data_IF_898009555490
#
_entry.id   IF_898009555490
#
_cell.length_a   1.000
_cell.length_b   1.000
_cell.length_c   1.000
_cell.angle_alpha   90.00
_cell.angle_beta   90.00
_cell.angle_gamma   90.00
#
_symmetry.space_group_name_H-M   'P 1'
#
loop_
_entity.id
_entity.type
_entity.pdbx_description
1 polymer ?
#
# COMPACT_ATOMS: atom_id res chain seq x y z
N UNK A 1 16.57 -12.53 27.55
CA UNK A 1 16.68 -11.24 27.49
C UNK A 1 17.98 -11.52 25.95
N UNK A 2 17.00 -11.57 24.93
CA UNK A 2 17.92 -11.61 23.49
C UNK A 2 18.77 -10.28 23.99
N UNK A 3 20.32 -10.48 23.48
CA UNK A 3 21.10 -9.23 23.25
C UNK A 3 20.69 -8.24 22.21
N UNK A 4 20.78 -7.36 22.25
CA UNK A 4 19.65 -6.42 20.98
C UNK A 4 20.93 -5.81 20.58
N UNK A 5 21.49 -6.75 19.36
CA UNK A 5 22.40 -6.51 18.28
C UNK A 5 21.84 -5.21 17.36
N UNK A 6 21.26 -4.23 17.94
CA UNK A 6 20.93 -3.59 16.70
C UNK A 6 22.19 -2.63 16.04
N UNK A 7 22.68 -3.17 14.95
CA UNK A 7 23.83 -2.59 14.00
C UNK A 7 23.70 -0.86 13.26
N UNK A 8 23.20 -0.81 14.01
CA UNK A 8 22.82 0.89 13.87
C UNK A 8 23.85 1.71 12.76
N UNK A 9 25.14 1.49 13.34
CA UNK A 9 26.24 1.56 12.00
C UNK A 9 26.16 1.18 10.62
N UNK A 10 25.15 -0.13 10.70
CA UNK A 10 24.83 -0.38 8.98
C UNK A 10 24.03 0.49 8.46
N UNK A 11 22.84 1.38 9.21
CA UNK A 11 21.70 1.32 8.68
C UNK A 11 22.27 2.94 8.44
N UNK A 12 23.22 3.67 9.43
CA UNK A 12 23.51 5.16 9.23
C UNK A 12 24.72 4.90 8.13
N UNK A 13 25.77 3.95 7.47
CA UNK A 13 26.22 4.14 6.44
C UNK A 13 25.52 3.84 5.55
N UNK A 14 24.56 3.23 5.14
CA UNK A 14 23.41 2.98 4.11
C UNK A 14 22.49 4.03 3.91
N UNK A 15 22.34 5.08 5.00
CA UNK A 15 21.84 5.91 4.68
C UNK A 15 21.84 7.13 4.00
N UNK A 16 23.60 7.08 3.95
CA UNK A 16 24.21 8.36 2.84
C UNK A 16 23.73 7.76 1.53
N UNK A 17 23.49 6.95 1.66
CA UNK A 17 23.16 5.76 -0.25
C UNK A 17 21.60 6.45 -0.36
N UNK A 18 20.47 6.51 0.55
CA UNK A 18 19.30 6.35 0.36
C UNK A 18 18.54 7.82 -0.53
N UNK A 19 19.61 8.60 -0.63
CA UNK A 19 19.03 9.70 -1.81
C UNK A 19 19.44 9.12 -2.95
N UNK A 20 20.32 8.11 -3.46
CA UNK A 20 20.66 7.55 -4.77
C UNK A 20 19.73 6.61 -4.82
N UNK A 21 19.17 6.06 -3.93
CA UNK A 21 18.28 4.79 -4.18
C UNK A 21 16.92 5.31 -4.28
N UNK A 22 16.52 6.55 -3.67
CA UNK A 22 15.37 7.58 -4.03
C UNK A 22 14.94 7.76 -5.58
N UNK A 23 15.92 8.31 -5.97
CA UNK A 23 16.18 8.81 -7.48
C UNK A 23 16.21 8.21 -8.61
N UNK A 24 16.66 6.82 -7.99
CA UNK A 24 16.91 5.40 -8.46
C UNK A 24 15.43 4.05 -8.85
N UNK A 25 14.81 4.36 -7.99
CA UNK A 25 13.92 3.39 -7.77
C UNK A 25 11.91 4.02 -7.52
N UNK A 26 12.24 4.88 -7.23
CA UNK A 26 11.24 5.81 -7.32
C UNK A 26 10.63 7.04 -8.20
N UNK A 27 9.00 6.47 -8.75
CA UNK A 27 8.80 7.16 -9.92
C UNK A 27 8.42 8.94 -9.41
N UNK A 28 8.93 9.68 -10.27
CA UNK A 28 8.51 11.11 -9.88
C UNK A 28 7.52 10.80 -10.11
N UNK A 29 6.38 12.10 -8.99
CA UNK A 29 5.47 12.76 -8.61
C UNK A 29 4.33 12.77 -9.93
N UNK A 30 5.09 13.71 -10.97
CA UNK A 30 4.78 14.16 -11.91
C UNK A 30 4.61 13.07 -13.45
N UNK A 31 4.92 12.00 -13.12
CA UNK A 31 4.88 10.26 -14.23
C UNK A 31 4.16 9.48 -13.44
N UNK A 32 3.70 9.03 -12.03
CA UNK A 32 3.29 8.28 -11.82
C UNK A 32 1.95 8.59 -11.98
N UNK A 33 1.20 7.35 -11.99
CA UNK A 33 -0.12 7.06 -12.46
C UNK A 33 -0.84 7.36 -11.16
N UNK A 34 -2.15 8.25 -10.66
CA UNK A 34 -3.05 8.00 -10.13
C UNK A 34 -4.48 7.14 -10.26
N UNK A 35 -5.00 7.44 -8.82
CA UNK A 35 -6.30 6.95 -9.23
C UNK A 35 -7.15 6.97 -10.14
N UNK A 36 -7.44 8.70 -10.71
CA UNK A 36 -8.60 8.74 -10.99
C UNK A 36 -7.79 8.61 -12.67
N UNK A 37 -6.61 8.13 -12.80
CA UNK A 37 -6.03 7.70 -14.32
C UNK A 37 -6.63 6.27 -15.01
N UNK A 38 -7.77 6.01 -13.61
CA UNK A 38 -8.36 3.93 -13.73
C UNK A 38 -9.62 4.32 -13.36
N UNK A 39 -10.01 5.42 -12.88
CA UNK A 39 -11.21 5.19 -12.34
C UNK A 39 -12.47 6.23 -13.68
N UNK A 40 -13.75 6.35 -13.38
CA UNK A 40 -14.84 7.31 -14.21
C UNK A 40 -14.43 8.95 -13.94
N UNK A 41 -14.49 9.53 -15.04
CA UNK A 41 -13.92 11.11 -14.13
C UNK A 41 -15.38 11.76 -14.28
N UNK A 42 -15.79 12.08 -12.86
CA UNK A 42 -16.82 12.60 -12.17
C UNK A 42 -16.91 14.06 -13.01
N UNK A 43 -16.06 14.85 -13.93
CA UNK A 43 -16.47 16.00 -14.53
C UNK A 43 -16.42 15.79 -15.90
N UNK A 44 -16.54 14.52 -16.27
CA UNK A 44 -16.58 14.35 -17.72
C UNK A 44 -18.20 14.06 -17.99
N UNK A 45 -18.87 14.70 -18.94
CA UNK A 45 -20.35 14.01 -20.00
C UNK A 45 -20.64 12.77 -19.82
N UNK A 46 -19.18 11.63 -19.88
CA UNK A 46 -19.77 10.33 -20.06
C UNK A 46 -19.45 9.79 -18.81
N UNK A 47 -19.19 10.43 -17.90
CA UNK A 47 -19.47 10.08 -16.31
C UNK A 47 -20.36 8.95 -15.89
N UNK A 48 -21.64 8.86 -16.12
CA UNK A 48 -22.34 8.02 -16.32
C UNK A 48 -22.43 6.68 -17.00
N UNK A 49 -22.16 6.59 -17.97
CA UNK A 49 -22.13 5.77 -19.32
C UNK A 49 -20.71 4.65 -18.53
N UNK A 50 -19.32 5.77 -18.60
CA UNK A 50 -18.10 4.37 -17.49
C UNK A 50 -18.73 4.58 -16.29
N UNK A 51 -18.93 4.69 -15.73
CA UNK A 51 -20.08 4.45 -14.35
C UNK A 51 -21.00 2.85 -14.41
N UNK A 52 -21.62 3.45 -15.73
CA UNK A 52 -22.60 1.79 -15.68
C UNK A 52 -21.97 0.66 -16.43
N UNK A 53 -20.70 1.03 -17.24
CA UNK A 53 -20.14 0.01 -17.80
C UNK A 53 -19.33 -0.80 -16.53
N UNK A 54 -18.78 -0.23 -15.79
CA UNK A 54 -17.25 -0.39 -14.15
C UNK A 54 -18.75 -1.66 -13.46
N UNK A 55 -19.82 -1.26 -13.53
CA UNK A 55 -20.89 -1.61 -12.76
C UNK A 55 -21.58 -2.81 -13.77
N UNK A 56 -21.14 -3.20 -14.73
CA UNK A 56 -21.48 -4.34 -15.49
C UNK A 56 -20.38 -5.19 -15.56
N UNK A 57 -19.46 -4.53 -16.19
CA UNK A 57 -18.53 -5.81 -15.48
C UNK A 57 -17.99 -6.64 -13.78
N UNK A 58 -17.80 -5.58 -13.34
CA UNK A 58 -18.26 -6.28 -11.78
C UNK A 58 -19.50 -6.84 -11.35
N UNK A 59 -20.88 -7.04 -12.18
CA UNK A 59 -21.27 -8.13 -11.88
C UNK A 59 -21.09 -9.33 -12.30
N UNK A 60 -20.16 -9.49 -13.51
CA UNK A 60 -20.00 -10.70 -14.44
C UNK A 60 -18.58 -11.37 -13.53
N UNK A 61 -17.96 -10.72 -12.55
CA UNK A 61 -16.70 -11.11 -12.23
C UNK A 61 -17.27 -11.72 -10.60
N UNK A 62 -16.56 -13.31 -10.68
CA UNK A 62 -16.66 -14.22 -9.98
C UNK A 62 -16.91 -13.88 -8.62
N UNK A 63 -17.26 -14.65 -7.77
CA UNK A 63 -17.34 -14.08 -6.30
C UNK A 63 -15.96 -14.06 -5.41
N UNK A 64 -15.17 -15.16 -5.73
CA UNK A 64 -14.03 -15.63 -4.76
C UNK A 64 -12.92 -14.27 -5.55
N UNK A 65 -13.01 -14.32 -6.91
CA UNK A 65 -12.27 -13.31 -7.18
C UNK A 65 -12.23 -11.65 -6.30
N UNK A 66 -13.41 -11.62 -6.24
CA UNK A 66 -14.19 -10.26 -6.11
C UNK A 66 -13.68 -10.22 -4.10
N UNK A 67 -14.04 -11.03 -3.35
CA UNK A 67 -13.59 -12.01 -2.21
C UNK A 67 -11.76 -11.81 -1.63
N UNK A 68 -11.31 -11.77 -2.44
CA UNK A 68 -9.56 -11.17 -2.66
C UNK A 68 -9.05 -10.10 -2.70
N UNK A 69 -10.64 -9.63 -3.86
CA UNK A 69 -10.09 -7.79 -4.11
C UNK A 69 -10.62 -7.08 -3.39
N UNK A 70 -11.31 -7.34 -2.54
CA UNK A 70 -12.09 -7.03 -1.08
C UNK A 70 -10.76 -6.92 -0.20
N UNK A 71 -10.29 -8.07 0.39
CA UNK A 71 -9.09 -8.15 0.91
C UNK A 71 -7.85 -8.04 0.99
N UNK A 72 -7.33 -7.58 -0.65
CA UNK A 72 -6.06 -7.25 -1.19
C UNK A 72 -6.23 -5.38 -0.62
N UNK A 73 -7.71 -5.19 -0.83
CA UNK A 73 -8.07 -3.34 -0.71
C UNK A 73 -8.34 -2.91 0.95
N UNK A 74 -8.72 -4.18 1.75
CA UNK A 74 -8.60 -4.19 3.33
C UNK A 74 -7.31 -3.74 3.91
N UNK A 75 -6.30 -4.89 3.12
CA UNK A 75 -4.86 -4.61 3.15
C UNK A 75 -4.21 -3.47 3.14
N UNK A 76 -4.47 -2.56 1.82
CA UNK A 76 -4.08 -1.74 1.63
C UNK A 76 -3.81 -0.60 1.95
N UNK A 77 -5.56 -0.51 2.78
CA UNK A 77 -5.92 0.65 3.49
C UNK A 77 -5.65 0.86 4.71
N UNK A 78 -5.14 -0.19 5.07
CA UNK A 78 -4.22 0.08 6.32
C UNK A 78 -2.80 0.10 6.64
N UNK A 79 -2.40 0.85 5.91
CA UNK A 79 -1.22 1.69 5.50
C UNK A 79 -0.92 2.27 6.85
N UNK A 80 -1.65 3.15 7.31
CA UNK A 80 -0.90 4.04 8.94
C UNK A 80 -0.55 3.05 9.32
N UNK A 81 -0.86 1.97 9.84
CA UNK A 81 -0.25 0.94 10.44
C UNK A 81 1.31 0.62 10.10
N UNK A 82 1.40 0.21 8.60
CA UNK A 82 2.86 -0.01 8.02
C UNK A 82 3.59 1.20 8.42
N UNK A 83 3.25 2.23 7.56
CA UNK A 83 3.96 3.89 8.25
C UNK A 83 4.33 3.90 9.14
N UNK A 84 3.48 4.05 10.22
CA UNK A 84 3.52 3.82 11.88
C UNK A 84 5.04 2.87 12.23
N UNK A 85 5.00 1.57 11.99
CA UNK A 85 5.55 0.44 12.53
C UNK A 85 6.90 0.62 11.46
N UNK A 86 7.31 1.17 10.26
CA UNK A 86 8.24 1.32 9.52
C UNK A 86 9.16 3.10 10.39
N UNK A 87 8.22 3.96 10.86
CA UNK A 87 8.61 4.87 11.47
C UNK A 87 9.29 4.54 13.27
N UNK A 88 8.83 3.90 13.37
CA UNK A 88 9.28 3.00 14.68
C UNK A 88 10.78 2.26 14.39
N UNK A 89 11.48 1.74 13.19
CA UNK A 89 12.35 1.25 13.55
C UNK A 89 13.87 2.02 13.45
N UNK A 90 14.52 1.15 14.21
CA UNK A 90 15.69 1.56 14.88
C UNK A 90 16.52 1.81 13.76
N UNK A 91 17.22 3.14 14.07
CA UNK A 91 18.11 4.34 12.96
C UNK A 91 17.06 4.94 11.45
N UNK A 92 15.49 4.83 11.87
CA UNK A 92 15.09 5.64 11.08
C UNK A 92 14.63 7.23 12.11
N UNK A 93 14.88 8.16 11.75
CA UNK A 93 15.06 9.39 12.38
C UNK A 93 13.77 10.20 11.57
N UNK A 94 12.85 11.02 12.04
CA UNK A 94 11.93 11.80 11.58
C UNK A 94 12.27 13.50 11.67
N UNK A 95 12.81 13.19 13.09
CA UNK A 95 13.60 15.10 12.91
C UNK A 95 14.76 15.57 11.93
N UNK A 96 15.51 14.60 11.20
CA UNK A 96 16.86 14.57 11.00
C UNK A 96 16.16 15.58 9.71
N UNK A 97 16.87 16.56 9.66
CA UNK A 97 16.87 17.35 8.19
C UNK A 97 17.47 16.87 6.85
N UNK A 98 18.28 16.29 7.12
CA UNK A 98 19.05 15.45 5.96
C UNK A 98 18.28 14.64 5.18
N UNK A 99 18.27 14.08 3.73
CA UNK A 99 17.91 12.77 3.32
C UNK A 99 18.15 12.09 4.17
N UNK A 100 17.02 11.06 4.28
CA UNK A 100 17.50 9.56 5.38
C UNK A 100 16.74 9.04 5.01
N UNK A 101 16.67 8.04 5.91
CA UNK A 101 15.72 6.50 6.05
C UNK A 101 14.12 7.17 6.22
N UNK A 102 13.62 8.12 6.82
CA UNK A 102 12.37 9.11 7.20
C UNK A 102 12.21 9.24 5.95
N UNK A 103 12.68 10.21 4.79
CA UNK A 103 12.59 10.32 3.23
C UNK A 103 11.63 9.19 2.65
N UNK A 104 12.43 7.94 2.57
CA UNK A 104 12.16 6.88 1.85
C UNK A 104 10.80 6.18 2.81
N UNK A 105 10.60 6.46 3.84
CA UNK A 105 9.25 5.96 4.39
C UNK A 105 8.14 6.60 3.89
N UNK A 106 8.35 8.25 3.85
CA UNK A 106 7.22 9.12 3.20
C UNK A 106 7.09 8.88 2.00
N UNK A 107 8.05 8.82 0.94
CA UNK A 107 7.80 8.63 -0.29
C UNK A 107 7.59 7.15 -0.70
N UNK A 108 7.35 6.28 -0.19
CA UNK A 108 6.74 4.85 0.10
C UNK A 108 5.34 4.90 0.66
N UNK A 109 5.15 5.36 1.37
CA UNK A 109 3.79 6.20 1.79
C UNK A 109 2.94 6.25 0.92
N UNK A 110 3.47 7.63 0.47
CA UNK A 110 2.66 8.50 -0.75
C UNK A 110 2.77 7.39 -1.87
N UNK A 111 3.61 6.66 -2.55
CA UNK A 111 2.83 5.66 -3.62
C UNK A 111 2.01 4.64 -2.89
N UNK A 112 2.14 4.20 -1.89
CA UNK A 112 1.31 2.90 -1.33
C UNK A 112 0.06 3.52 -1.11
N UNK A 113 -0.48 4.82 -0.96
CA UNK A 113 -1.47 5.52 -0.71
C UNK A 113 -2.43 5.03 -2.08
N UNK A 114 -1.83 4.99 -2.68
CA UNK A 114 -2.80 4.80 -4.03
C UNK A 114 -3.56 4.15 -4.53
N UNK A 115 -2.63 2.97 -4.04
CA UNK A 115 -3.33 1.58 -4.26
C UNK A 115 -4.71 1.49 -3.39
N UNK A 116 -4.42 1.79 -2.38
CA UNK A 116 -5.80 1.62 -1.25
C UNK A 116 -6.96 2.59 -2.14
N UNK A 117 -6.53 3.88 -2.39
CA UNK A 117 -7.73 5.19 -2.69
C UNK A 117 -7.99 4.40 -4.24
N UNK A 118 -7.25 3.82 -4.91
CA UNK A 118 -8.03 3.10 -6.10
C UNK A 118 -9.06 1.98 -6.11
N UNK A 119 -8.08 1.08 -5.09
CA UNK A 119 -9.17 -0.01 -4.81
C UNK A 119 -10.50 -0.06 -3.92
N UNK A 120 -10.36 1.00 -2.96
CA UNK A 120 -11.77 1.66 -2.54
C UNK A 120 -12.66 2.13 -3.29
N UNK A 121 -12.72 3.39 -4.20
CA UNK A 121 -13.28 3.66 -5.00
C UNK A 121 -13.69 2.94 -6.12
N UNK A 122 -12.93 2.13 -6.40
CA UNK A 122 -13.71 0.76 -7.23
C UNK A 122 -14.49 0.28 -6.77
N UNK A 123 -13.88 -0.33 -5.82
CA UNK A 123 -15.63 -1.07 -4.77
C UNK A 123 -16.36 -0.61 -4.25
N UNK A 124 -16.36 0.46 -4.50
CA UNK A 124 -17.72 1.95 -3.52
C UNK A 124 -18.81 2.15 -5.25
N UNK A 125 -17.64 2.19 -6.58
CA UNK A 125 -18.51 2.60 -7.55
C UNK A 125 -19.06 1.60 -8.03
N UNK A 126 -18.56 -0.08 -7.97
CA UNK A 126 -18.91 -0.89 -8.54
C UNK A 126 -20.67 -1.79 -8.35
N UNK A 127 -20.49 -1.21 -7.22
CA UNK A 127 -22.53 -1.34 -6.26
C UNK A 127 -22.24 -3.02 -5.89
N UNK A 128 -21.33 -3.57 -5.53
CA UNK A 128 -21.42 -4.91 -5.84
C UNK A 128 -20.82 -5.22 -4.55
N UNK A 129 -20.48 -4.59 -3.41
CA UNK A 129 -20.10 -4.67 -1.87
C UNK A 129 -20.80 -3.90 -0.89
N UNK A 130 -20.71 -4.54 0.27
CA UNK A 130 -21.04 -3.71 1.65
C UNK A 130 -20.25 -2.80 1.96
N UNK A 131 -19.81 -1.62 1.31
CA UNK A 131 -18.85 -0.69 1.84
C UNK A 131 -19.10 -0.23 3.10
N UNK A 132 -20.04 -0.39 3.99
CA UNK A 132 -20.12 0.25 5.16
C UNK A 132 -19.19 -1.47 6.49
N UNK A 133 -19.28 -2.53 5.50
CA UNK A 133 -18.41 -3.79 6.46
C UNK A 133 -17.10 -3.25 6.11
N UNK A 134 -16.66 -3.12 5.04
CA UNK A 134 -15.17 -3.28 4.82
C UNK A 134 -15.02 -2.35 5.24
N UNK A 135 -15.21 -0.88 5.50
CA UNK A 135 -14.78 0.45 6.60
C UNK A 135 -14.80 0.03 7.60
N UNK A 136 -16.37 -0.74 8.17
CA UNK A 136 -15.78 -1.12 9.80
C UNK A 136 -14.22 -2.18 10.01
N UNK A 137 -14.31 -3.38 8.48
CA UNK A 137 -13.41 -4.09 9.29
C UNK A 137 -11.96 -3.66 8.84
N UNK A 138 -11.69 -2.16 7.50
CA UNK A 138 -10.67 -1.49 8.04
C UNK A 138 -10.43 -0.78 9.15
N UNK A 139 -11.75 -0.61 9.51
CA UNK A 139 -11.41 0.66 11.44
C UNK A 139 -10.86 -0.51 12.35
N UNK A 140 -11.62 -1.55 12.26
CA UNK A 140 -10.47 -3.11 13.38
C UNK A 140 -9.56 -3.08 12.68
N UNK A 141 -9.07 -3.39 11.42
CA UNK A 141 -8.00 -4.14 11.32
C UNK A 141 -6.22 -2.83 12.09
N UNK A 142 -7.06 -1.38 11.33
CA UNK A 142 -5.86 -1.03 12.22
C UNK A 142 -6.25 0.14 13.75
N UNK A 143 -7.29 -0.32 14.21
CA UNK A 143 -7.13 -0.55 15.74
C UNK A 143 -6.57 -1.36 16.24
N UNK A 144 -6.71 -2.52 15.98
CA UNK A 144 -5.57 -3.73 16.53
C UNK A 144 -4.46 -3.76 16.14
N UNK A 145 -4.15 -2.82 14.81
CA UNK A 145 -2.91 -2.53 14.78
C UNK A 145 -2.36 -4.55 14.02
N UNK A 146 -1.23 -4.37 14.09
CA UNK A 146 -0.22 -6.06 13.49
C UNK A 146 0.89 -6.37 14.75
N UNK A 147 1.29 -7.21 14.80
CA UNK A 147 2.35 -7.80 15.68
C UNK A 147 3.06 -8.96 15.10
N UNK A 148 4.55 -8.63 14.13
CA UNK A 148 5.26 -9.55 13.62
C UNK A 148 6.03 -10.12 13.96
N UNK A 149 6.22 -9.61 15.43
CA UNK A 149 7.51 -10.69 16.22
C UNK A 149 9.11 -10.08 15.75
N UNK A 150 9.12 -8.77 14.83
CA UNK A 150 10.03 -8.17 14.46
C UNK A 150 10.73 -7.32 15.42
N UNK A 151 10.17 -6.68 16.28
CA UNK A 151 10.46 -5.70 16.86
C UNK A 151 11.02 -4.71 16.22
N UNK A 152 11.58 -3.48 16.51
CA UNK A 152 12.45 -1.97 15.94
C UNK A 152 13.51 -2.62 15.32
N UNK A 153 13.63 -3.65 14.90
CA UNK A 153 15.02 -4.48 14.27
C UNK A 153 14.83 -4.17 12.79
N UNK A 154 16.07 -3.20 12.02
CA UNK A 154 15.87 -2.82 10.07
C UNK A 154 15.83 -4.56 9.98
N UNK A 155 16.87 -5.58 10.59
CA UNK A 155 16.93 -6.33 9.78
C UNK A 155 15.99 -7.43 9.23
N UNK A 156 14.77 -7.78 10.82
CA UNK A 156 13.71 -8.50 10.41
C UNK A 156 12.69 -7.27 9.83
N UNK A 157 12.90 -5.97 10.06
CA UNK A 157 12.29 -5.14 9.19
C UNK A 157 11.89 -5.60 7.91
N UNK A 158 13.45 -5.62 6.80
CA UNK A 158 13.98 -5.16 5.36
C UNK A 158 13.44 -6.62 4.87
N UNK A 159 13.69 -7.99 5.94
CA UNK A 159 13.35 -9.21 5.42
C UNK A 159 11.85 -9.24 5.28
N UNK A 160 11.33 -8.98 6.31
CA UNK A 160 9.98 -8.95 6.23
C UNK A 160 8.99 -7.96 4.97
N UNK A 161 9.50 -6.54 4.89
CA UNK A 161 9.26 -6.07 3.92
C UNK A 161 9.48 -6.29 2.44
N UNK A 162 10.37 -7.12 2.14
CA UNK A 162 10.78 -7.65 0.97
C UNK A 162 10.25 -8.53 0.64
N UNK A 163 9.66 -10.13 1.71
CA UNK A 163 8.77 -10.71 1.74
C UNK A 163 7.00 -10.21 1.22
N UNK A 164 6.66 -9.08 1.94
CA UNK A 164 5.40 -8.78 1.95
C UNK A 164 5.30 -8.20 0.33
N UNK A 165 6.47 -7.26 0.09
CA UNK A 165 6.03 -6.92 -1.26
C UNK A 165 6.26 -7.69 -2.39
N UNK A 166 7.01 -8.98 -2.25
CA UNK A 166 6.72 -9.89 -3.41
C UNK A 166 5.41 -9.97 -3.18
N UNK A 167 4.64 -10.98 -2.12
CA UNK A 167 3.66 -11.24 -2.05
C UNK A 167 2.49 -10.70 -2.29
N UNK A 168 2.49 -9.44 -1.94
CA UNK A 168 1.50 -7.95 -2.77
C UNK A 168 1.82 -8.54 -4.41
N UNK A 169 2.90 -8.45 -4.86
CA UNK A 169 3.13 -8.31 -6.37
C UNK A 169 2.40 -9.12 -6.80
N UNK A 170 3.10 -10.18 -6.18
CA UNK A 170 1.93 -11.94 -6.85
C UNK A 170 0.66 -11.77 -6.80
N UNK A 171 -0.06 -11.39 -5.34
CA UNK A 171 -1.38 -11.11 -5.57
C UNK A 171 -2.08 -10.36 -6.20
N UNK A 172 -1.80 -9.12 -6.45
CA UNK A 172 -2.50 -8.31 -7.49
C UNK A 172 -2.28 -8.20 -9.05
N UNK A 173 -0.74 -9.30 -9.24
CA UNK A 173 -0.66 -9.50 -10.46
C UNK A 173 -1.41 -10.78 -10.68
N UNK A 174 -2.24 -11.69 -10.29
CA UNK A 174 -2.84 -12.69 -10.27
C UNK A 174 -4.44 -12.08 -10.13
N UNK A 175 -4.79 -11.22 -9.41
CA UNK A 175 -6.56 -10.74 -9.35
C UNK A 175 -6.44 -9.92 -10.51
N UNK A 176 -5.34 -9.04 -11.64
CA UNK A 176 -5.61 -8.22 -12.61
C UNK A 176 -5.46 -9.28 -13.70
N UNK A 177 -5.06 -10.92 -13.31
CA UNK A 177 -4.64 -11.64 -14.68
C UNK A 177 -6.03 -12.01 -14.82
N UNK A 178 -7.05 -12.83 -13.44
CA UNK A 178 -8.19 -12.96 -13.81
C UNK A 178 -9.15 -12.18 -13.96
N UNK A 179 -9.08 -11.00 -13.52
CA UNK A 179 -9.98 -9.72 -13.78
C UNK A 179 -10.05 -9.64 -15.55
N UNK A 180 -9.70 -10.04 -16.04
CA UNK A 180 -9.10 -10.14 -18.14
C UNK A 180 -9.64 -11.13 -18.65
N UNK A 181 -10.51 -12.48 -17.69
CA UNK A 181 -10.87 -13.49 -18.61
C UNK A 181 -12.49 -13.26 -18.34
#
# INVERSE_FOLDING_TARGET
MYQKLVRKEVMGILEKEVGSFLNKFLTPIEKIWQPSDYLPDPSSEDFKHDLEEIQTFAREMPYDLFVTLIGDCITEEALPSYESWLMGVDGVDQEQKEIGWANWVRAWTAEENRHGDLLSKYLYLCGRVNMREVEVTTQYLINDGFDLGTSMDPYRNFIYTSFQETATNISHRRVGTLAKQ
#
